data_IF_306748014927
#
_entry.id   IF_306748014927
#
_cell.length_a   1.000
_cell.length_b   1.000
_cell.length_c   1.000
_cell.angle_alpha   90.00
_cell.angle_beta   90.00
_cell.angle_gamma   90.00
#
_symmetry.space_group_name_H-M   'P 1'
#
loop_
_entity.id
_entity.type
_entity.pdbx_description
1 polymer ?
#
# COMPACT_ATOMS: atom_id res chain seq x y z
N UNK A 1 16.36 8.39 -8.34
CA UNK A 1 16.33 9.42 -7.17
C UNK A 1 17.96 10.11 -7.08
N UNK A 2 17.98 11.21 -6.81
CA UNK A 2 19.14 11.83 -6.18
C UNK A 2 18.46 13.39 -5.59
N UNK A 3 19.75 13.09 -4.71
CA UNK A 3 19.67 14.06 -3.31
C UNK A 3 19.61 15.37 -4.21
N UNK A 4 20.45 16.00 -5.02
CA UNK A 4 20.64 17.24 -5.71
C UNK A 4 19.92 17.42 -6.56
N UNK A 5 18.63 17.26 -7.08
CA UNK A 5 17.71 17.26 -7.97
C UNK A 5 16.41 17.49 -7.15
N UNK A 6 16.42 17.27 -5.38
CA UNK A 6 15.66 17.27 -4.86
C UNK A 6 14.76 16.26 -5.23
N UNK A 7 14.74 15.12 -5.91
CA UNK A 7 14.06 14.04 -5.89
C UNK A 7 15.00 12.46 -5.17
N UNK A 8 14.62 12.48 -3.78
CA UNK A 8 15.14 11.61 -2.93
C UNK A 8 13.88 11.39 -1.81
N UNK A 9 13.65 10.34 -1.60
CA UNK A 9 12.85 10.05 0.03
C UNK A 9 14.03 9.24 0.47
N UNK A 10 13.65 9.04 1.94
CA UNK A 10 14.57 8.53 3.18
C UNK A 10 13.60 7.81 3.67
N UNK A 11 13.80 6.38 3.80
CA UNK A 11 12.57 4.99 4.51
C UNK A 11 12.03 5.52 5.56
N UNK A 12 12.59 6.68 6.10
CA UNK A 12 11.87 7.21 7.34
C UNK A 12 10.52 8.00 6.76
N UNK A 13 11.13 8.88 6.10
CA UNK A 13 10.20 9.70 5.50
C UNK A 13 8.87 9.02 4.28
N UNK A 14 9.64 8.24 3.68
CA UNK A 14 8.68 6.94 2.94
C UNK A 14 7.69 6.36 3.91
N UNK A 15 7.82 6.11 5.30
CA UNK A 15 6.97 5.35 6.53
C UNK A 15 6.19 6.04 6.99
N UNK A 16 6.71 7.44 7.17
CA UNK A 16 5.86 8.89 8.03
C UNK A 16 4.83 9.10 7.04
N UNK A 17 4.94 9.43 5.78
CA UNK A 17 4.06 9.67 4.76
C UNK A 17 2.98 8.55 4.23
N UNK A 18 3.51 7.48 3.98
CA UNK A 18 3.08 6.66 3.21
C UNK A 18 2.14 5.31 4.05
N UNK A 19 2.50 5.34 5.29
CA UNK A 19 2.52 3.86 6.15
C UNK A 19 4.00 2.97 5.36
N UNK A 20 4.03 1.78 6.67
CA UNK A 20 5.07 0.71 6.54
C UNK A 20 4.29 0.10 4.71
N UNK A 21 2.92 -0.28 5.21
CA UNK A 21 2.49 -1.25 4.34
C UNK A 21 2.16 -0.58 3.32
N UNK A 22 1.70 0.46 2.70
CA UNK A 22 1.48 1.30 1.15
C UNK A 22 2.90 0.86 0.56
N UNK A 23 4.30 1.60 0.95
CA UNK A 23 5.28 1.62 0.83
C UNK A 23 5.76 0.43 0.30
N UNK A 24 5.38 -0.80 1.08
CA UNK A 24 6.26 -2.33 0.49
C UNK A 24 5.00 -2.83 -0.42
N UNK A 25 4.09 -2.73 -0.48
CA UNK A 25 2.85 -3.08 -1.59
C UNK A 25 3.46 -2.30 -2.66
N UNK A 26 3.93 -1.20 -2.74
CA UNK A 26 3.74 -0.38 -3.70
C UNK A 26 6.24 -0.79 -4.29
N UNK A 27 6.52 -0.69 -3.63
CA UNK A 27 7.43 -1.56 -3.83
C UNK A 27 7.81 -2.78 -4.27
N UNK A 28 6.38 -3.63 -4.05
CA UNK A 28 6.05 -4.68 -5.00
C UNK A 28 5.89 -4.82 -6.20
N UNK A 29 5.06 -3.77 -6.24
CA UNK A 29 4.97 -3.54 -7.69
C UNK A 29 5.66 -2.44 -8.49
N UNK A 30 6.43 -2.29 -7.95
CA UNK A 30 7.72 -1.26 -8.65
C UNK A 30 8.67 -1.69 -9.70
N UNK A 31 8.65 -3.30 -9.69
CA UNK A 31 9.33 -3.99 -10.97
C UNK A 31 9.36 -5.47 -10.28
N UNK A 32 9.27 -6.55 -10.56
CA UNK A 32 10.20 -7.95 -11.16
C UNK A 32 11.40 -8.30 -11.72
N UNK A 33 11.65 -7.21 -12.80
CA UNK A 33 12.37 -7.44 -13.69
C UNK A 33 13.82 -7.34 -13.48
N UNK A 34 14.81 -7.63 -14.81
CA UNK A 34 15.83 -6.82 -14.78
C UNK A 34 16.46 -5.57 -14.80
N UNK A 35 15.22 -4.68 -15.61
CA UNK A 35 15.04 -2.96 -15.55
C UNK A 35 14.98 -2.59 -14.15
N UNK A 36 15.18 -1.15 -14.33
CA UNK A 36 15.45 -0.20 -13.19
C UNK A 36 13.33 -0.14 -12.68
N UNK A 37 13.75 -0.63 -11.33
CA UNK A 37 12.17 -0.28 -11.12
C UNK A 37 12.22 1.40 -10.77
N UNK A 38 10.64 1.79 -10.62
CA UNK A 38 10.39 2.98 -10.83
C UNK A 38 8.83 3.01 -9.51
N UNK A 39 9.58 3.66 -9.01
CA UNK A 39 8.18 3.95 -7.25
C UNK A 39 7.59 5.65 -7.78
N UNK A 40 6.29 5.18 -7.80
CA UNK A 40 5.02 6.24 -8.15
C UNK A 40 4.56 6.71 -7.11
N UNK A 41 4.66 7.89 -6.42
CA UNK A 41 3.58 7.89 -4.89
C UNK A 41 2.16 8.08 -5.55
N UNK A 42 1.53 8.11 -6.17
CA UNK A 42 0.38 8.07 -7.11
C UNK A 42 0.12 6.60 -6.63
N UNK A 43 0.59 5.85 -7.00
CA UNK A 43 0.32 3.93 -7.07
C UNK A 43 0.27 3.94 -5.41
N UNK A 44 0.90 4.29 -4.28
CA UNK A 44 1.29 4.13 -2.91
C UNK A 44 -0.34 4.59 -2.60
N UNK A 45 -1.03 5.63 -2.74
CA UNK A 45 -2.31 6.18 -1.90
C UNK A 45 -3.33 5.46 -2.83
N UNK A 46 -3.56 5.03 -4.01
CA UNK A 46 -4.30 3.88 -4.63
C UNK A 46 -4.27 2.38 -3.91
N UNK A 47 -3.09 1.92 -4.11
CA UNK A 47 -2.70 0.89 -2.52
C UNK A 47 -3.03 0.76 -1.47
N UNK A 48 -2.67 1.90 -0.99
CA UNK A 48 -3.49 2.11 0.73
C UNK A 48 -4.95 2.18 1.03
N UNK A 49 -5.69 2.96 -0.36
CA UNK A 49 -7.17 3.05 -0.35
C UNK A 49 -7.49 1.69 -0.64
N UNK A 50 -6.78 0.54 -1.31
CA UNK A 50 -6.67 -0.90 -1.82
C UNK A 50 -7.07 -1.35 -0.38
N UNK A 51 -6.04 -1.38 0.23
CA UNK A 51 -6.21 -2.41 1.46
C UNK A 51 -6.64 -1.73 2.35
N UNK A 52 -7.15 -0.72 3.04
CA UNK A 52 -8.41 0.03 3.61
C UNK A 52 -9.79 -0.69 3.17
N UNK A 53 -9.86 -0.29 2.19
CA UNK A 53 -11.53 -1.23 1.76
C UNK A 53 -11.34 -2.71 1.47
N UNK A 54 -10.51 -3.48 1.48
CA UNK A 54 -10.15 -4.83 1.82
C UNK A 54 -10.58 -5.05 2.98
N UNK A 55 -9.73 -4.75 3.88
CA UNK A 55 -9.98 -4.59 5.81
C UNK A 55 -11.08 -4.27 5.91
N UNK A 56 -11.94 -3.31 5.21
CA UNK A 56 -13.30 -2.83 5.54
C UNK A 56 -14.36 -4.34 5.35
N UNK A 57 -14.26 -4.87 3.96
CA UNK A 57 -14.80 -5.69 3.40
C UNK A 57 -14.71 -7.04 4.37
N UNK A 58 -13.46 -7.41 4.36
CA UNK A 58 -13.46 -8.43 5.14
C UNK A 58 -14.09 -8.56 6.49
N UNK A 59 -14.28 -7.00 7.04
CA UNK A 59 -15.32 -6.61 8.35
C UNK A 59 -16.83 -7.41 7.82
N UNK A 60 -17.24 -7.07 7.13
CA UNK A 60 -18.53 -6.99 6.79
C UNK A 60 -18.84 -8.20 6.24
N UNK A 61 -17.81 -9.50 5.53
CA UNK A 61 -18.09 -10.47 5.08
C UNK A 61 -18.23 -11.24 7.10
N UNK A 62 -17.44 -11.07 7.77
CA UNK A 62 -17.54 -11.63 8.78
C UNK A 62 -18.62 -11.36 9.89
N UNK A 63 -19.24 -9.96 9.66
CA UNK A 63 -20.25 -9.59 10.30
C UNK A 63 -21.57 -10.76 9.82
N UNK A 64 -21.43 -10.84 8.73
CA UNK A 64 -22.58 -11.35 7.66
C UNK A 64 -22.97 -13.18 8.41
N UNK A 65 -21.22 -13.50 8.13
CA UNK A 65 -21.17 -14.84 9.09
C UNK A 65 -21.69 -15.24 10.26
N UNK A 66 -21.72 -14.18 10.93
CA UNK A 66 -21.65 -14.41 12.60
C UNK A 66 -23.43 -14.34 13.03
N UNK A 67 -23.74 -13.33 11.55
CA UNK A 67 -25.73 -12.70 11.76
C UNK A 67 -26.38 -14.31 11.34
N UNK A 68 -25.47 -14.68 10.28
CA UNK A 68 -26.45 -16.29 9.68
C UNK A 68 -25.89 -17.73 10.73
N UNK A 69 -25.06 -17.63 11.37
CA UNK A 69 -25.24 -18.64 12.85
C UNK A 69 -26.38 -18.57 13.71
N UNK A 70 -27.03 -17.85 14.22
CA UNK A 70 -28.22 -17.38 14.92
C UNK A 70 -29.91 -17.88 14.54
N UNK A 71 -29.93 -18.34 13.06
CA UNK A 71 -30.93 -18.94 12.93
C UNK A 71 -30.55 -20.88 12.60
#
# INVERSE_FOLDING_TARGET
MSKSTGNFMTLIQAIEGFSADGMRLTLADAGDKIEDANFYEQNVEAQLLRLYTFIEWVKDVLNISSSQTNN
#
